data_IF_335307833604
#
_entry.id   IF_335307833604
#
_cell.length_a   1.000
_cell.length_b   1.000
_cell.length_c   1.000
_cell.angle_alpha   90.00
_cell.angle_beta   90.00
_cell.angle_gamma   90.00
#
_symmetry.space_group_name_H-M   'P 1'
#
loop_
_entity.id
_entity.type
_entity.pdbx_description
1 polymer ?
#
# COMPACT_ATOMS: atom_id res chain seq x y z
N UNK A 1 1.31 -3.40 -13.15
CA UNK A 1 0.29 -3.68 -12.80
C UNK A 1 0.20 -3.89 -10.96
N UNK A 2 -0.28 -3.21 -9.70
CA UNK A 2 -0.71 -3.15 -8.66
C UNK A 2 -1.88 -4.18 -8.28
N UNK A 3 -1.96 -4.72 -7.56
CA UNK A 3 -2.92 -5.60 -6.75
C UNK A 3 -2.96 -4.95 -5.34
N UNK A 4 -4.32 -5.18 -4.77
CA UNK A 4 -4.44 -4.66 -3.41
C UNK A 4 -5.60 -5.76 -3.23
N UNK A 5 -5.46 -6.16 -1.82
CA UNK A 5 -7.25 -6.46 -1.11
C UNK A 5 -7.87 -4.82 -0.61
N UNK A 6 -8.81 -5.45 -0.72
CA UNK A 6 -9.72 -3.86 -0.64
C UNK A 6 -9.79 -3.25 0.91
N UNK A 7 -9.98 -4.54 2.09
CA UNK A 7 -9.61 -4.25 3.52
C UNK A 7 -8.07 -3.96 3.73
N UNK A 8 -7.04 -3.71 3.25
CA UNK A 8 -5.59 -3.92 3.55
C UNK A 8 -5.28 -2.17 3.78
N UNK A 9 -6.03 -1.44 4.46
CA UNK A 9 -5.39 -0.35 5.23
C UNK A 9 -4.77 0.26 6.35
N UNK A 10 -3.27 -0.49 5.67
CA UNK A 10 -2.16 -0.77 6.95
C UNK A 10 -1.83 1.19 7.27
N UNK A 11 -1.91 1.35 8.74
CA UNK A 11 -1.08 2.83 9.28
C UNK A 11 0.20 2.46 9.52
N UNK A 12 1.16 3.41 9.16
CA UNK A 12 2.74 3.41 8.89
C UNK A 12 3.10 4.51 9.25
N UNK A 13 4.18 4.73 9.46
CA UNK A 13 4.75 5.86 9.66
C UNK A 13 6.50 5.69 8.77
N UNK A 14 6.57 6.46 7.68
CA UNK A 14 7.57 6.79 6.86
C UNK A 14 8.57 7.04 7.33
N UNK A 15 10.12 6.65 7.60
CA UNK A 15 11.24 6.25 7.87
C UNK A 15 12.12 7.47 7.49
N UNK A 16 12.77 8.10 8.06
CA UNK A 16 13.18 9.85 7.88
C UNK A 16 14.24 9.59 6.33
N UNK A 17 14.50 8.88 5.78
CA UNK A 17 15.32 8.52 4.60
C UNK A 17 14.29 8.03 2.88
N UNK A 18 12.90 8.10 3.46
CA UNK A 18 11.70 7.53 2.69
C UNK A 18 11.66 5.96 2.60
N UNK A 19 12.56 4.72 2.49
CA UNK A 19 12.73 4.05 2.11
C UNK A 19 12.16 2.70 2.53
N UNK A 20 11.82 2.86 4.18
CA UNK A 20 11.13 1.97 4.85
C UNK A 20 9.54 2.47 5.63
N UNK A 21 8.70 1.53 5.48
CA UNK A 21 7.06 1.88 6.39
C UNK A 21 7.73 1.17 7.54
N UNK A 22 7.30 1.42 9.03
CA UNK A 22 7.03 0.89 9.97
C UNK A 22 5.60 1.13 10.71
N UNK A 23 4.84 0.13 10.99
CA UNK A 23 3.76 -0.42 10.96
C UNK A 23 3.29 0.81 12.19
N UNK A 24 2.00 1.66 12.36
CA UNK A 24 1.69 2.67 13.34
C UNK A 24 0.33 1.51 14.39
N UNK A 25 0.13 1.67 15.46
CA UNK A 25 -0.61 1.34 15.80
C UNK A 25 -2.11 2.64 15.84
N UNK A 26 -1.55 3.98 15.46
CA UNK A 26 -2.62 4.97 16.08
C UNK A 26 -2.50 5.87 14.41
N UNK A 27 -3.44 5.35 13.38
CA UNK A 27 -3.32 6.55 12.43
C UNK A 27 -3.82 7.77 12.19
N UNK A 28 -4.58 7.84 13.61
CA UNK A 28 -4.77 9.78 13.46
C UNK A 28 -3.19 10.08 14.09
N UNK A 29 -2.34 9.93 14.90
CA UNK A 29 -0.98 10.52 15.21
C UNK A 29 -0.44 11.42 14.28
N UNK A 30 0.17 12.16 14.51
CA UNK A 30 0.36 13.01 13.24
C UNK A 30 1.81 12.44 13.28
N UNK A 31 2.25 12.58 11.68
CA UNK A 31 3.45 11.63 11.18
C UNK A 31 2.87 10.52 10.99
N UNK A 32 1.30 10.16 11.21
CA UNK A 32 1.33 8.60 10.51
C UNK A 32 0.40 8.62 9.33
N UNK A 33 0.78 8.03 8.16
CA UNK A 33 0.07 7.67 6.98
C UNK A 33 -1.15 6.64 7.60
N UNK A 34 -2.48 7.23 7.70
CA UNK A 34 -3.68 6.45 7.86
C UNK A 34 -4.12 5.04 7.19
N UNK A 35 -3.48 5.49 5.93
CA UNK A 35 -3.19 4.08 4.86
C UNK A 35 -2.22 4.35 4.36
N UNK A 36 -1.09 3.47 4.59
CA UNK A 36 0.35 3.63 3.84
C UNK A 36 -0.25 2.95 1.95
N UNK A 37 -1.23 2.44 2.02
CA UNK A 37 -1.15 1.63 0.31
C UNK A 37 -2.05 2.45 -0.58
N UNK A 38 -2.87 3.56 0.04
CA UNK A 38 -3.11 5.22 -0.87
C UNK A 38 -2.28 5.39 -1.14
N UNK A 39 -1.37 5.55 -0.44
CA UNK A 39 0.06 6.70 -1.24
C UNK A 39 0.68 5.63 -2.28
N UNK A 40 0.44 4.35 -2.66
CA UNK A 40 1.25 3.61 -3.32
C UNK A 40 0.37 3.76 -4.19
N UNK A 41 -0.96 3.68 -4.56
CA UNK A 41 -2.45 3.48 -5.61
C UNK A 41 -1.98 4.71 -5.99
N UNK A 42 -1.74 5.90 -5.76
CA UNK A 42 -1.61 7.47 -5.85
C UNK A 42 -0.28 7.28 -6.96
N UNK A 43 0.79 6.72 -6.50
CA UNK A 43 1.58 7.03 -7.24
C UNK A 43 2.10 6.16 -8.59
N UNK A 44 1.06 5.07 -8.11
CA UNK A 44 1.01 3.71 -9.90
C UNK A 44 -0.13 4.51 -10.29
N UNK A 45 -1.24 5.26 -10.42
CA UNK A 45 -2.14 6.04 -11.15
C UNK A 45 -1.06 7.29 -11.87
N UNK A 46 -0.40 7.97 -11.05
CA UNK A 46 0.74 8.88 -11.27
C UNK A 46 1.18 8.77 -12.33
N UNK A 47 1.66 7.46 -12.44
CA UNK A 47 2.92 6.84 -13.44
C UNK A 47 2.13 6.05 -14.77
N UNK A 48 0.62 6.44 -15.02
CA UNK A 48 -0.08 5.78 -16.00
C UNK A 48 0.39 4.51 -15.83
N UNK A 49 0.09 3.34 -14.70
CA UNK A 49 -0.35 2.23 -14.16
C UNK A 49 -1.62 1.63 -13.91
N UNK A 50 -1.45 0.67 -13.72
CA UNK A 50 -2.91 0.19 -13.50
C UNK A 50 -3.05 -0.57 -11.96
N UNK A 51 -4.14 0.05 -11.17
CA UNK A 51 -4.47 -0.59 -9.87
C UNK A 51 -5.50 -1.42 -10.03
N UNK A 52 -6.09 -2.89 -9.71
CA UNK A 52 -6.69 -4.15 -9.01
C UNK A 52 -7.18 -3.82 -7.91
N UNK A 53 -7.73 -3.97 -7.70
CA UNK A 53 -9.23 -4.17 -6.08
C UNK A 53 -9.14 -5.53 -5.93
N UNK A 54 -8.91 -5.90 -4.92
CA UNK A 54 -9.17 -7.53 -5.05
C UNK A 54 -10.37 -7.71 -3.51
N UNK A 55 -10.49 -8.96 -3.63
CA UNK A 55 -11.34 -9.32 -2.22
C UNK A 55 -10.12 -9.80 -1.20
N UNK A 56 -10.67 -9.56 0.07
CA UNK A 56 -9.76 -10.18 1.45
C UNK A 56 -9.39 -11.35 1.00
N UNK A 57 -7.79 -11.95 1.07
CA UNK A 57 -7.37 -13.07 0.87
C UNK A 57 -7.42 -14.03 -0.31
N UNK A 58 -7.47 -12.98 -1.04
CA UNK A 58 -7.59 -13.48 -3.03
C UNK A 58 -5.71 -13.51 -3.50
N UNK A 59 -5.18 -12.90 -2.92
CA UNK A 59 -3.45 -12.32 -2.94
C UNK A 59 -3.35 -13.91 -1.96
N UNK A 60 -2.59 -14.55 -2.51
CA UNK A 60 -2.08 -15.82 -1.94
C UNK A 60 -0.38 -15.35 -0.30
N UNK A 61 -0.63 -16.70 0.45
CA UNK A 61 0.45 -16.00 1.64
C UNK A 61 0.31 -14.83 1.91
N UNK A 62 -0.52 -14.34 2.16
CA UNK A 62 -0.96 -13.24 3.27
C UNK A 62 -0.31 -12.24 2.55
N UNK A 63 0.21 -11.99 1.11
CA UNK A 63 0.83 -10.91 0.57
C UNK A 63 0.08 -9.78 0.64
N UNK A 64 -1.28 -9.26 0.54
CA UNK A 64 -2.15 -8.19 0.89
C UNK A 64 -2.15 -7.04 -0.13
N UNK A 65 -0.61 -7.16 -1.06
CA UNK A 65 -0.46 -6.33 -2.06
C UNK A 65 0.48 -7.07 -3.05
N UNK A 66 0.22 -6.60 -4.18
CA UNK A 66 1.21 -7.12 -5.23
C UNK A 66 1.94 -6.09 -6.42
N UNK A 67 2.81 -6.69 -7.23
CA UNK A 67 3.45 -5.29 -7.86
C UNK A 67 3.90 -6.19 -9.35
N UNK A 68 3.50 -5.69 -10.02
CA UNK A 68 3.89 -6.71 -11.61
C UNK A 68 4.16 -5.46 -12.19
N UNK A 69 5.82 -5.50 -13.09
CA UNK A 69 6.61 -4.98 -13.75
C UNK A 69 6.64 -5.46 -15.12
N UNK A 70 5.95 -4.70 -15.99
CA UNK A 70 6.50 -5.19 -17.53
C UNK A 70 7.78 -5.23 -17.65
N UNK A 71 8.25 -6.07 -18.02
CA UNK A 71 9.64 -6.31 -18.47
C UNK A 71 10.13 -5.63 -19.79
#
# INVERSE_FOLDING_TARGET
>A
MLIVEEGFVPPARVSNDGDALTPATDPSHPGVLDDAVDGIIETVVLRSGWVALADDGAIPNHARVALTTHP
#
